data_IF_239365829711
#
_entry.id   IF_239365829711
#
_cell.length_a   1.000
_cell.length_b   1.000
_cell.length_c   1.000
_cell.angle_alpha   90.00
_cell.angle_beta   90.00
_cell.angle_gamma   90.00
#
_symmetry.space_group_name_H-M   'P 1'
#
loop_
_entity.id
_entity.type
_entity.pdbx_description
1 polymer ?
#
# COMPACT_ATOMS: atom_id res chain seq x y z
N UNK A 1 19.34 9.08 2.85
CA UNK A 1 20.88 8.62 2.64
C UNK A 1 20.96 8.14 1.35
N UNK A 2 20.13 7.32 0.60
CA UNK A 2 20.62 6.24 -0.41
C UNK A 2 20.40 7.16 -1.73
N UNK A 3 19.37 8.42 -1.71
CA UNK A 3 19.36 8.60 -3.02
C UNK A 3 20.45 10.01 -3.57
N UNK A 4 20.77 10.38 -2.59
CA UNK A 4 21.92 11.48 -2.85
C UNK A 4 23.07 10.83 -3.49
N UNK A 5 23.29 9.44 -2.99
CA UNK A 5 24.73 8.98 -3.51
C UNK A 5 24.13 8.27 -4.69
N UNK A 6 23.43 8.03 -5.00
CA UNK A 6 22.60 7.10 -6.36
C UNK A 6 22.69 8.09 -7.78
N UNK A 7 22.69 9.38 -7.51
CA UNK A 7 22.41 10.69 -7.93
C UNK A 7 23.95 10.93 -8.88
N UNK A 8 24.51 10.86 -7.36
CA UNK A 8 26.16 11.26 -7.57
C UNK A 8 26.77 10.19 -8.31
N UNK A 9 26.74 8.93 -7.91
CA UNK A 9 27.14 7.81 -9.12
C UNK A 9 27.03 8.18 -9.83
N UNK A 10 25.44 8.26 -11.04
CA UNK A 10 25.07 8.66 -12.16
C UNK A 10 25.62 9.62 -12.42
N UNK A 11 25.76 10.77 -11.78
CA UNK A 11 26.43 11.75 -12.37
C UNK A 11 27.83 11.80 -13.02
N UNK A 12 28.64 10.75 -12.03
CA UNK A 12 30.51 10.62 -12.12
C UNK A 12 30.38 9.28 -13.25
N UNK A 13 29.39 8.33 -13.22
CA UNK A 13 29.70 7.20 -14.28
C UNK A 13 29.24 8.26 -15.10
N UNK A 14 28.11 9.13 -16.19
CA UNK A 14 28.00 9.64 -17.02
C UNK A 14 29.42 10.80 -17.65
N UNK A 15 29.86 11.31 -16.95
CA UNK A 15 30.85 12.34 -16.68
C UNK A 15 32.14 11.78 -17.12
N UNK A 16 32.62 10.74 -16.00
CA UNK A 16 33.42 10.26 -16.24
C UNK A 16 34.21 8.96 -16.62
N UNK A 17 33.03 8.30 -17.43
CA UNK A 17 33.12 7.48 -18.05
C UNK A 17 32.23 7.31 -19.85
N UNK A 18 31.03 7.84 -19.46
CA UNK A 18 30.23 7.69 -20.96
C UNK A 18 30.04 8.41 -21.88
N UNK A 19 30.62 10.02 -21.05
CA UNK A 19 30.95 11.07 -21.86
C UNK A 19 32.00 11.15 -23.31
N UNK A 20 33.29 10.77 -21.83
CA UNK A 20 34.46 10.55 -22.78
C UNK A 20 34.93 9.41 -24.00
N UNK A 21 33.53 8.41 -23.19
CA UNK A 21 34.11 7.33 -24.21
C UNK A 21 32.85 8.04 -25.71
N UNK A 22 32.18 8.32 -25.31
CA UNK A 22 31.40 9.18 -26.38
C UNK A 22 32.32 9.99 -27.16
N UNK A 23 33.03 10.71 -26.85
CA UNK A 23 33.84 11.88 -27.50
C UNK A 23 34.77 11.31 -28.35
N UNK A 24 35.29 10.07 -27.98
CA UNK A 24 36.24 9.17 -28.15
C UNK A 24 35.88 8.60 -29.74
N UNK A 25 34.51 8.68 -29.73
CA UNK A 25 34.15 7.52 -31.36
C UNK A 25 34.18 8.27 -32.58
N UNK A 26 34.66 9.32 -32.29
CA UNK A 26 34.57 10.83 -33.09
C UNK A 26 36.22 11.24 -33.41
N UNK A 27 36.80 11.62 -34.63
CA UNK A 27 37.96 11.85 -35.10
C UNK A 27 38.68 12.92 -34.30
N UNK A 28 38.78 13.10 -33.21
CA UNK A 28 39.17 13.65 -31.90
C UNK A 28 40.58 14.11 -32.19
N UNK A 29 41.22 13.12 -32.75
CA UNK A 29 43.00 13.04 -32.71
C UNK A 29 42.89 14.12 -34.51
N UNK A 30 42.35 13.93 -35.08
CA UNK A 30 42.50 15.08 -36.31
C UNK A 30 41.78 17.14 -35.69
N UNK A 31 40.59 16.81 -34.66
CA UNK A 31 40.58 18.13 -34.10
C UNK A 31 41.49 18.43 -33.59
N UNK A 32 42.16 17.48 -32.27
CA UNK A 32 43.18 17.79 -31.55
C UNK A 32 44.71 18.55 -32.18
N UNK A 33 44.99 17.85 -33.75
CA UNK A 33 46.30 19.08 -34.33
C UNK A 33 45.30 20.04 -35.01
N UNK A 34 44.51 20.06 -35.39
CA UNK A 34 43.70 21.24 -36.43
C UNK A 34 43.25 22.33 -36.23
N UNK A 35 42.56 21.91 -34.84
CA UNK A 35 40.89 23.16 -33.85
C UNK A 35 41.00 22.54 -32.47
N UNK A 36 42.22 22.36 -31.71
CA UNK A 36 42.12 22.00 -30.30
C UNK A 36 41.12 23.36 -29.70
N UNK A 37 41.13 24.48 -29.73
CA UNK A 37 40.42 25.44 -29.41
C UNK A 37 38.45 25.08 -29.70
N UNK A 38 38.47 24.47 -30.69
CA UNK A 38 37.19 23.74 -30.99
C UNK A 38 36.72 22.86 -29.53
N UNK A 39 37.42 21.70 -30.01
CA UNK A 39 37.59 20.53 -29.26
C UNK A 39 37.48 20.83 -27.62
N UNK A 40 37.68 22.05 -26.98
CA UNK A 40 38.07 22.46 -25.73
C UNK A 40 37.07 22.88 -25.44
N UNK A 41 36.11 23.90 -26.14
CA UNK A 41 34.81 24.47 -26.25
C UNK A 41 33.64 23.57 -26.36
N UNK A 42 33.68 22.64 -27.38
CA UNK A 42 32.61 21.34 -27.39
C UNK A 42 32.59 20.92 -25.80
N UNK A 43 33.43 20.27 -25.76
CA UNK A 43 33.68 19.69 -24.15
C UNK A 43 33.08 20.72 -23.15
N UNK A 44 33.30 21.61 -23.00
CA UNK A 44 32.84 22.61 -22.06
C UNK A 44 31.48 22.57 -22.25
N UNK A 45 31.12 22.73 -23.30
CA UNK A 45 29.42 22.96 -23.85
C UNK A 45 28.70 21.81 -23.29
N UNK A 46 29.12 20.35 -23.76
CA UNK A 46 28.70 19.45 -23.27
C UNK A 46 28.25 19.50 -21.46
N UNK A 47 29.06 19.30 -20.91
CA UNK A 47 29.55 19.03 -19.55
C UNK A 47 28.16 20.32 -19.18
N UNK A 48 28.24 21.42 -19.59
CA UNK A 48 27.54 22.48 -19.52
C UNK A 48 26.18 22.12 -19.38
N UNK A 49 25.67 22.10 -21.09
CA UNK A 49 24.26 21.38 -21.16
C UNK A 49 23.71 20.23 -20.47
N UNK A 50 24.61 19.27 -19.70
CA UNK A 50 24.53 18.46 -18.96
C UNK A 50 23.75 18.37 -18.18
N UNK A 51 24.93 19.88 -16.89
CA UNK A 51 24.71 20.06 -15.71
C UNK A 51 23.17 21.53 -16.00
N UNK A 52 23.03 22.16 -16.65
CA UNK A 52 21.86 22.62 -17.26
C UNK A 52 20.65 21.67 -17.06
N UNK A 53 20.29 20.70 -17.91
CA UNK A 53 19.57 19.39 -17.99
C UNK A 53 19.37 18.54 -16.22
N UNK A 54 20.29 18.60 -15.24
CA UNK A 54 20.42 18.44 -14.01
C UNK A 54 19.89 18.81 -13.17
N UNK A 55 20.37 20.40 -13.51
CA UNK A 55 19.48 21.50 -12.53
C UNK A 55 18.42 21.77 -12.78
N UNK A 56 17.87 22.11 -13.83
CA UNK A 56 16.44 22.21 -14.25
C UNK A 56 15.30 20.89 -14.06
N UNK A 57 15.99 20.19 -13.95
CA UNK A 57 15.45 19.02 -14.01
C UNK A 57 13.76 18.68 -14.58
N UNK A 58 14.24 19.23 -16.15
CA UNK A 58 13.30 19.46 -17.26
C UNK A 58 12.05 18.37 -17.09
N UNK A 59 12.12 17.19 -17.10
CA UNK A 59 11.15 16.17 -16.88
C UNK A 59 9.92 16.93 -15.72
N UNK A 60 10.51 16.99 -14.58
CA UNK A 60 9.27 17.58 -13.26
C UNK A 60 8.81 18.89 -13.54
N UNK A 61 9.86 19.50 -14.50
CA UNK A 61 8.70 21.31 -15.10
C UNK A 61 7.87 20.63 -15.73
N UNK A 62 7.82 19.32 -17.09
CA UNK A 62 6.73 19.39 -17.92
C UNK A 62 5.16 18.21 -17.02
N UNK A 63 5.93 17.93 -15.82
CA UNK A 63 4.86 17.03 -14.81
C UNK A 63 4.24 18.46 -14.14
N UNK A 64 4.94 18.98 -13.76
CA UNK A 64 4.21 20.16 -13.12
C UNK A 64 3.53 21.23 -14.03
N UNK A 65 3.63 21.14 -14.92
CA UNK A 65 2.38 21.81 -15.97
C UNK A 65 3.75 23.04 -16.26
N UNK A 66 4.53 23.74 -15.91
CA UNK A 66 5.62 24.46 -16.05
C UNK A 66 6.07 24.47 -17.58
N UNK A 67 5.04 24.41 -18.50
CA UNK A 67 5.20 23.64 -19.88
C UNK A 67 6.55 25.39 -20.79
N UNK A 68 5.78 26.45 -20.23
CA UNK A 68 6.64 27.71 -20.22
C UNK A 68 8.22 27.70 -20.06
N UNK A 69 8.63 27.40 -18.59
CA UNK A 69 9.99 27.53 -18.21
C UNK A 69 10.97 26.68 -19.24
N UNK A 70 9.83 25.23 -19.35
CA UNK A 70 10.62 24.26 -19.99
C UNK A 70 10.96 24.39 -21.56
N UNK A 71 10.14 25.40 -22.17
CA UNK A 71 10.17 25.64 -23.30
C UNK A 71 10.91 27.13 -23.90
N UNK A 72 10.85 27.76 -22.39
CA UNK A 72 12.21 28.81 -23.00
C UNK A 72 13.57 28.08 -22.50
N UNK A 73 13.96 26.51 -21.57
CA UNK A 73 15.39 26.41 -21.74
C UNK A 73 15.18 25.77 -22.99
N UNK A 74 14.90 24.79 -23.42
CA UNK A 74 14.89 24.54 -24.60
C UNK A 74 15.50 25.05 -26.17
N UNK A 75 14.87 26.22 -26.16
CA UNK A 75 15.07 27.60 -26.91
C UNK A 75 16.23 28.10 -26.72
N UNK A 76 16.79 28.31 -25.80
CA UNK A 76 18.10 28.48 -24.94
C UNK A 76 18.88 27.68 -25.34
N UNK A 77 19.04 26.68 -24.88
CA UNK A 77 19.91 25.45 -25.57
C UNK A 77 20.17 25.33 -27.08
N UNK A 78 18.54 25.18 -27.79
CA UNK A 78 19.08 25.07 -29.00
C UNK A 78 19.77 26.21 -29.59
N UNK A 79 19.60 27.58 -29.01
CA UNK A 79 20.41 28.59 -29.70
C UNK A 79 21.93 28.30 -29.16
N UNK A 80 22.30 28.15 -28.00
CA UNK A 80 23.44 27.39 -27.58
C UNK A 80 24.34 26.33 -28.48
N UNK A 81 23.50 25.61 -29.39
CA UNK A 81 24.09 24.39 -30.20
C UNK A 81 24.07 25.05 -31.67
N UNK A 82 23.41 25.99 -32.11
CA UNK A 82 23.22 26.54 -33.21
C UNK A 82 24.71 27.51 -32.96
N UNK A 83 24.87 28.20 -32.21
CA UNK A 83 25.84 29.03 -32.34
C UNK A 83 27.28 28.29 -31.83
N UNK A 84 27.73 27.23 -31.02
CA UNK A 84 28.48 25.90 -30.93
C UNK A 84 28.45 25.56 -32.51
N UNK A 85 27.33 25.18 -33.62
CA UNK A 85 27.56 24.67 -34.88
C UNK A 85 28.30 25.81 -35.82
N UNK A 86 28.52 27.02 -35.75
CA UNK A 86 29.12 28.25 -36.22
C UNK A 86 30.77 28.40 -35.68
N UNK A 87 31.01 27.65 -35.12
CA UNK A 87 32.39 27.77 -34.45
C UNK A 87 33.56 28.30 -35.62
N UNK A 88 34.00 29.46 -35.37
CA UNK A 88 34.99 29.65 -36.60
C UNK A 88 35.95 28.77 -37.06
N UNK A 89 36.20 28.39 -38.27
CA UNK A 89 37.59 27.52 -38.79
C UNK A 89 38.78 28.39 -38.80
N UNK A 90 39.80 27.69 -38.90
CA UNK A 90 41.04 28.03 -39.25
C UNK A 90 41.15 28.55 -41.04
N UNK A 91 41.91 29.73 -40.89
CA UNK A 91 41.65 30.24 -42.26
C UNK A 91 42.16 29.17 -42.67
N UNK A 92 41.50 29.05 -44.08
CA UNK A 92 41.80 27.60 -45.11
C UNK A 92 43.13 28.70 -46.57
N UNK A 93 44.01 27.77 -46.55
CA UNK A 93 45.38 28.35 -47.49
C UNK A 93 44.27 28.29 -48.82
N UNK A 94 44.82 29.60 -49.51
CA UNK A 94 44.27 29.68 -50.76
C UNK A 94 44.06 29.00 -52.05
N UNK A 95 44.63 27.57 -51.93
CA UNK A 95 44.04 26.43 -52.71
C UNK A 95 43.20 25.48 -52.35
N UNK A 96 42.92 25.18 -50.82
CA UNK A 96 42.16 24.04 -50.80
C UNK A 96 41.40 24.05 -51.45
N UNK A 97 40.38 22.50 -51.56
CA UNK A 97 39.09 21.96 -52.57
C UNK A 97 38.33 23.06 -51.26
N UNK A 98 36.98 23.86 -52.07
CA UNK A 98 35.92 24.22 -51.71
C UNK A 98 34.65 22.89 -50.97
N UNK A 99 35.16 22.09 -51.80
CA UNK A 99 34.04 20.69 -50.99
C UNK A 99 34.22 19.93 -50.20
N UNK A 100 35.98 19.75 -50.05
CA UNK A 100 36.27 19.35 -48.52
C UNK A 100 35.93 20.12 -47.79
N UNK A 101 36.00 21.71 -47.66
CA UNK A 101 35.99 22.74 -46.42
C UNK A 101 34.37 22.26 -46.62
N UNK A 102 33.50 22.14 -47.31
CA UNK A 102 32.03 22.06 -46.94
C UNK A 102 31.43 20.25 -46.28
N UNK A 103 32.18 19.81 -46.98
CA UNK A 103 32.53 18.06 -46.36
C UNK A 103 32.74 18.39 -44.82
N UNK A 104 33.84 19.33 -44.48
CA UNK A 104 34.21 19.21 -42.97
C UNK A 104 33.41 19.78 -41.76
N UNK A 105 32.84 21.57 -42.52
CA UNK A 105 31.82 22.06 -41.73
C UNK A 105 30.43 21.03 -41.92
N UNK A 106 30.35 20.40 -42.86
CA UNK A 106 28.40 19.64 -42.47
C UNK A 106 29.14 18.38 -41.53
N UNK A 107 30.30 17.34 -41.25
CA UNK A 107 30.53 16.70 -40.84
C UNK A 107 30.59 17.32 -38.83
N UNK A 108 30.86 18.34 -39.48
CA UNK A 108 31.11 18.94 -37.48
C UNK A 108 29.75 19.45 -37.33
N UNK A 109 28.78 20.44 -38.03
CA UNK A 109 27.17 20.41 -37.68
C UNK A 109 26.51 19.41 -36.97
N UNK A 110 27.15 18.27 -37.85
CA UNK A 110 26.30 17.00 -38.04
C UNK A 110 26.54 16.61 -36.25
N UNK A 111 28.14 16.07 -35.98
CA UNK A 111 28.63 15.64 -35.17
C UNK A 111 28.67 16.82 -33.44
N UNK A 112 28.01 18.23 -33.53
CA UNK A 112 27.46 18.95 -32.18
C UNK A 112 26.23 18.94 -32.10
N UNK A 113 25.15 18.59 -33.40
CA UNK A 113 24.27 18.05 -33.04
C UNK A 113 23.35 16.88 -32.79
N UNK A 114 25.04 15.73 -33.05
CA UNK A 114 24.90 14.50 -32.46
C UNK A 114 24.78 14.34 -31.16
N UNK A 115 25.66 15.02 -30.55
CA UNK A 115 25.95 14.68 -29.03
C UNK A 115 25.21 15.59 -28.57
N UNK A 116 24.02 16.74 -28.47
CA UNK A 116 23.15 17.53 -28.17
C UNK A 116 22.25 16.48 -28.46
N UNK A 117 21.87 15.92 -29.25
CA UNK A 117 20.90 14.93 -29.08
C UNK A 117 21.02 13.81 -27.71
N UNK A 118 22.58 13.28 -27.52
CA UNK A 118 22.75 12.05 -26.43
C UNK A 118 22.64 12.78 -25.62
N UNK A 119 23.40 13.69 -24.91
CA UNK A 119 23.25 14.51 -23.62
C UNK A 119 21.82 14.99 -23.38
N UNK A 120 20.79 15.51 -24.31
CA UNK A 120 19.60 15.86 -23.82
C UNK A 120 18.86 14.48 -23.39
N UNK A 121 18.44 13.79 -24.77
CA UNK A 121 18.29 12.03 -24.01
C UNK A 121 18.52 11.27 -23.47
N UNK A 122 19.77 11.28 -22.98
CA UNK A 122 20.56 10.79 -21.87
C UNK A 122 19.70 11.35 -20.09
N UNK A 123 20.08 12.63 -20.26
CA UNK A 123 19.52 13.74 -19.02
C UNK A 123 17.91 13.52 -18.94
N UNK A 124 17.27 13.57 -20.26
CA UNK A 124 16.01 13.53 -19.61
C UNK A 124 15.65 12.23 -19.55
N UNK A 125 15.91 10.98 -19.59
CA UNK A 125 15.74 9.51 -19.77
C UNK A 125 16.05 9.03 -18.18
N UNK A 126 17.09 9.59 -17.67
CA UNK A 126 17.45 9.67 -16.14
C UNK A 126 16.45 10.39 -15.63
N UNK A 127 15.83 11.55 -15.46
CA UNK A 127 15.31 12.51 -14.51
C UNK A 127 13.85 11.86 -15.06
N UNK A 128 13.08 11.39 -15.95
CA UNK A 128 12.09 11.16 -16.02
C UNK A 128 11.70 9.47 -15.55
N UNK A 129 12.85 8.69 -15.27
CA UNK A 129 12.90 7.71 -14.34
C UNK A 129 13.31 7.29 -12.85
N UNK A 130 13.45 8.90 -12.64
CA UNK A 130 13.72 9.16 -11.41
C UNK A 130 12.25 9.74 -10.94
N UNK A 131 11.55 10.42 -11.48
CA UNK A 131 10.57 11.14 -11.08
C UNK A 131 9.48 10.48 -11.28
N UNK A 132 9.49 8.92 -12.16
CA UNK A 132 8.27 8.05 -12.20
C UNK A 132 8.61 7.02 -11.27
N UNK A 133 9.59 6.43 -10.83
CA UNK A 133 9.84 5.65 -9.16
C UNK A 133 9.56 6.56 -8.24
N UNK A 134 9.84 7.93 -7.99
CA UNK A 134 9.54 8.36 -6.89
C UNK A 134 7.87 8.77 -6.87
N UNK A 135 7.02 8.93 -7.92
CA UNK A 135 5.39 8.90 -7.84
C UNK A 135 4.87 7.50 -7.85
N UNK A 136 6.01 6.26 -8.15
CA UNK A 136 5.49 5.12 -7.70
C UNK A 136 5.19 4.63 -6.30
N UNK A 137 6.98 5.34 -5.67
CA UNK A 137 7.13 4.72 -3.97
C UNK A 137 5.71 5.89 -3.42
N UNK A 138 5.60 7.08 -3.85
CA UNK A 138 4.42 8.04 -3.51
C UNK A 138 3.31 7.36 -2.97
N UNK A 139 2.70 6.86 -4.54
CA UNK A 139 1.47 6.38 -4.20
C UNK A 139 1.35 4.87 -3.82
N UNK A 140 2.42 4.09 -3.84
CA UNK A 140 2.14 3.17 -2.94
C UNK A 140 2.15 3.24 -1.24
N UNK A 141 2.62 4.81 -0.44
CA UNK A 141 2.46 5.05 0.39
C UNK A 141 0.99 5.64 1.11
N UNK A 142 0.44 6.24 0.39
CA UNK A 142 -0.47 6.95 0.21
C UNK A 142 -1.89 5.56 0.12
N UNK A 143 -1.64 3.94 -0.74
CA UNK A 143 -2.11 3.56 -0.54
C UNK A 143 -2.48 2.75 0.40
N UNK A 144 -0.88 2.50 0.90
CA UNK A 144 -0.69 1.80 2.58
C UNK A 144 -1.66 2.66 3.46
N UNK A 145 -1.71 4.05 3.58
CA UNK A 145 -2.21 4.54 4.52
C UNK A 145 -3.64 4.48 4.66
N UNK A 146 -4.00 4.70 3.52
CA UNK A 146 -5.86 4.29 2.74
C UNK A 146 -6.44 3.36 3.30
N UNK A 147 -5.19 2.27 3.32
CA UNK A 147 -6.08 0.63 3.74
C UNK A 147 -5.37 0.77 5.20
N UNK A 148 -4.64 1.51 6.16
CA UNK A 148 -4.46 1.49 6.98
C UNK A 148 -5.55 2.39 7.93
N UNK A 149 -6.11 3.83 7.32
CA UNK A 149 -7.30 4.20 7.37
C UNK A 149 -8.63 3.24 7.54
N UNK A 150 -8.88 2.55 6.70
CA UNK A 150 -10.27 1.66 6.17
C UNK A 150 -10.36 0.53 7.31
N UNK A 151 -8.87 0.78 8.07
CA UNK A 151 -8.65 -0.81 8.64
C UNK A 151 -9.54 -0.52 9.56
N UNK A 152 -8.83 1.17 10.29
CA UNK A 152 -9.15 1.89 11.93
C UNK A 152 -10.33 1.97 11.56
N UNK A 153 -11.35 2.31 10.35
CA UNK A 153 -12.86 2.27 10.15
C UNK A 153 -13.51 1.19 10.74
N UNK A 154 -13.18 -0.02 10.29
CA UNK A 154 -14.09 -1.33 10.08
C UNK A 154 -13.80 -1.21 11.80
N UNK A 155 -12.63 -1.59 12.15
CA UNK A 155 -12.26 -1.51 13.93
C UNK A 155 -12.99 -0.86 14.55
N UNK A 156 -13.42 0.29 14.09
CA UNK A 156 -14.08 1.58 15.36
C UNK A 156 -15.88 1.17 15.11
N UNK A 157 -16.20 0.55 13.97
CA UNK A 157 -17.82 -0.05 13.61
C UNK A 157 -17.95 -1.20 14.25
N UNK A 158 -17.33 -1.57 15.07
CA UNK A 158 -17.39 -3.06 15.89
C UNK A 158 -18.03 -2.71 16.93
N UNK A 159 -17.27 -1.66 17.81
CA UNK A 159 -17.67 -1.77 19.43
C UNK A 159 -18.87 -1.28 19.59
N UNK A 160 -19.47 -0.17 18.93
CA UNK A 160 -20.63 0.29 19.72
C UNK A 160 -22.07 -0.19 19.79
N UNK A 161 -22.42 -1.28 18.68
CA UNK A 161 -23.99 -2.13 19.03
C UNK A 161 -23.85 -3.15 19.83
N UNK A 162 -22.90 -3.78 20.44
CA UNK A 162 -22.36 -4.71 21.39
C UNK A 162 -22.80 -3.80 23.12
N UNK A 163 -21.78 -3.12 22.85
CA UNK A 163 -21.76 -2.26 24.26
C UNK A 163 -23.35 -2.08 24.84
N UNK A 164 -23.82 -1.13 23.94
CA UNK A 164 -25.11 -0.93 24.06
C UNK A 164 -26.54 -1.35 24.18
N UNK A 165 -25.82 -2.88 23.39
CA UNK A 165 -27.18 -3.98 23.90
C UNK A 165 -26.81 -5.14 24.82
N UNK A 166 -25.61 -4.87 25.24
CA UNK A 166 -24.83 -5.88 26.51
C UNK A 166 -25.39 -4.49 28.00
N UNK A 167 -25.27 -3.32 27.81
CA UNK A 167 -25.96 -2.50 28.80
C UNK A 167 -27.03 -2.57 29.03
N UNK A 168 -28.06 -2.42 27.47
CA UNK A 168 -29.00 -2.63 28.15
C UNK A 168 -29.80 -4.13 28.87
N UNK A 169 -29.24 -5.14 28.80
CA UNK A 169 -28.89 -6.56 29.38
C UNK A 169 -29.42 -6.33 30.93
N UNK A 170 -27.93 -5.70 31.32
CA UNK A 170 -26.89 -5.65 32.67
C UNK A 170 -28.08 -4.53 33.44
N UNK A 171 -28.66 -3.60 32.41
CA UNK A 171 -30.18 -3.09 33.21
C UNK A 171 -31.37 -3.91 33.47
N UNK A 172 -31.63 -4.88 32.48
CA UNK A 172 -32.52 -6.03 32.80
C UNK A 172 -32.50 -6.71 33.89
N UNK A 173 -30.88 -7.15 34.09
CA UNK A 173 -30.91 -7.88 35.57
C UNK A 173 -31.00 -7.22 36.62
N UNK A 174 -30.69 -5.56 36.59
CA UNK A 174 -31.38 -4.47 38.02
C UNK A 174 -32.38 -4.30 38.19
N UNK A 175 -33.22 -4.18 37.14
CA UNK A 175 -34.50 -3.96 37.15
C UNK A 175 -34.92 -5.26 38.04
N UNK A 176 -34.71 -6.35 37.78
CA UNK A 176 -35.15 -7.91 38.21
C UNK A 176 -34.82 -8.24 39.38
N UNK A 177 -33.58 -7.34 40.38
CA UNK A 177 -33.14 -8.09 40.93
C UNK A 177 -32.37 -9.45 40.94
N UNK A 178 -31.73 -9.63 39.80
CA UNK A 178 -31.48 -11.12 39.65
C UNK A 178 -30.25 -11.21 40.27
N UNK A 179 -29.93 -12.04 40.91
CA UNK A 179 -28.62 -12.78 41.95
C UNK A 179 -27.82 -13.01 40.71
N UNK A 180 -27.65 -13.11 38.97
CA UNK A 180 -26.52 -12.91 38.50
C UNK A 180 -26.14 -11.65 38.17
N UNK A 181 -26.36 -10.27 38.60
CA UNK A 181 -26.21 -8.98 38.21
C UNK A 181 -24.69 -9.07 38.18
N UNK A 182 -24.18 -9.46 39.65
CA UNK A 182 -22.95 -9.18 40.21
C UNK A 182 -21.96 -9.32 39.15
N UNK A 183 -22.25 -10.63 38.44
CA UNK A 183 -21.95 -11.88 38.26
C UNK A 183 -21.27 -11.00 36.60
N UNK A 184 -22.37 -10.58 36.10
CA UNK A 184 -22.89 -10.24 34.83
C UNK A 184 -21.74 -8.58 34.48
N UNK A 185 -21.86 -7.97 35.45
CA UNK A 185 -21.18 -6.90 35.12
C UNK A 185 -19.70 -7.03 35.26
N UNK A 186 -19.06 -8.23 36.28
CA UNK A 186 -17.73 -8.45 36.40
C UNK A 186 -17.10 -8.75 34.48
N UNK A 187 -17.97 -9.65 34.34
CA UNK A 187 -18.21 -10.11 33.07
C UNK A 187 -17.75 -8.85 32.11
N UNK A 188 -18.72 -7.99 31.97
CA UNK A 188 -18.96 -7.25 31.20
C UNK A 188 -17.44 -5.87 31.27
N UNK A 189 -17.37 -5.97 32.32
CA UNK A 189 -15.80 -5.01 32.90
C UNK A 189 -14.07 -5.84 32.56
N UNK A 190 -14.36 -7.06 32.85
CA UNK A 190 -13.64 -7.85 31.58
C UNK A 190 -13.39 -7.59 30.37
N UNK A 191 -14.76 -8.05 29.58
CA UNK A 191 -14.95 -7.64 27.99
C UNK A 191 -14.75 -5.84 27.83
N UNK A 192 -14.84 -4.74 28.32
CA UNK A 192 -14.60 -3.98 28.33
C UNK A 192 -12.99 -3.29 28.86
N UNK A 193 -12.16 -4.05 29.34
CA UNK A 193 -11.17 -4.28 29.64
C UNK A 193 -10.31 -4.74 28.50
N UNK A 194 -11.07 -6.05 27.99
CA UNK A 194 -10.15 -6.56 27.04
C UNK A 194 -9.98 -5.52 25.46
N UNK A 195 -11.18 -5.20 25.65
CA UNK A 195 -11.64 -3.89 24.43
C UNK A 195 -10.99 -2.42 24.54
N UNK A 196 -10.83 -2.07 25.70
CA UNK A 196 -9.69 -1.03 25.50
C UNK A 196 -7.82 -1.40 25.73
N UNK A 197 -7.71 -2.77 25.64
CA UNK A 197 -6.40 -3.16 26.04
C UNK A 197 -5.61 -3.07 24.47
N UNK A 198 -6.78 -3.95 23.54
CA UNK A 198 -6.28 -4.08 22.34
C UNK A 198 -6.80 -3.76 21.44
N UNK A 199 -7.45 -2.50 21.09
CA UNK A 199 -8.27 -1.82 20.29
C UNK A 199 -7.25 -1.24 19.37
N UNK A 200 -6.00 -0.64 19.59
CA UNK A 200 -4.77 -0.28 18.82
C UNK A 200 -3.56 -1.16 18.64
N UNK A 201 -3.83 -2.99 19.13
CA UNK A 201 -2.62 -3.92 18.48
C UNK A 201 -3.01 -4.19 17.22
N UNK A 202 -2.41 -4.57 16.57
CA UNK A 202 -1.91 -5.10 15.38
C UNK A 202 -2.38 -7.01 15.97
N UNK A 203 -2.09 -7.20 16.68
CA UNK A 203 -1.97 -8.62 16.93
C UNK A 203 -2.01 -8.80 18.12
N UNK A 204 -2.97 -10.43 18.80
CA UNK A 204 -2.64 -10.68 20.30
C UNK A 204 -2.71 -12.33 20.44
N UNK A 205 -2.43 -12.85 21.02
CA UNK A 205 -2.34 -14.48 21.34
C UNK A 205 -4.01 -14.96 21.07
N UNK A 206 -4.26 -16.21 20.42
CA UNK A 206 -5.20 -16.72 20.10
C UNK A 206 -6.18 -17.07 21.78
N UNK A 207 -4.62 -17.14 22.64
CA UNK A 207 -5.70 -17.76 23.99
C UNK A 207 -6.42 -16.13 24.41
N UNK A 208 -5.99 -15.04 24.20
CA UNK A 208 -6.37 -13.81 24.56
C UNK A 208 -8.21 -13.69 23.92
N UNK A 209 -8.12 -13.64 22.57
CA UNK A 209 -9.45 -14.20 22.07
C UNK A 209 -10.21 -14.82 22.01
N UNK A 210 -9.97 -15.91 22.54
CA UNK A 210 -10.62 -16.91 22.94
C UNK A 210 -11.29 -16.88 24.78
N UNK A 211 -10.36 -16.49 25.29
CA UNK A 211 -10.46 -15.87 26.78
C UNK A 211 -12.02 -15.02 26.65
N UNK A 212 -11.71 -13.60 25.78
CA UNK A 212 -12.47 -13.14 25.28
C UNK A 212 -14.26 -13.39 24.89
N UNK A 213 -13.89 -14.29 23.91
CA UNK A 213 -15.15 -14.99 23.22
C UNK A 213 -15.84 -16.11 24.68
N UNK A 214 -15.14 -16.74 25.25
CA UNK A 214 -15.38 -17.44 26.62
C UNK A 214 -16.23 -16.47 27.77
N UNK A 215 -15.67 -14.93 27.83
CA UNK A 215 -16.68 -14.19 28.61
C UNK A 215 -17.55 -13.52 27.65
N UNK A 216 -17.80 -13.43 26.94
CA UNK A 216 -18.41 -13.27 25.92
C UNK A 216 -19.91 -13.87 25.45
N UNK A 217 -19.26 -15.28 25.55
CA UNK A 217 -20.60 -16.33 25.62
C UNK A 217 -21.05 -16.57 26.75
N UNK A 218 -20.77 -16.40 28.12
CA UNK A 218 -21.01 -16.47 29.62
C UNK A 218 -21.98 -15.30 29.70
N UNK A 219 -21.76 -14.25 29.45
CA UNK A 219 -22.57 -12.96 29.61
C UNK A 219 -23.89 -13.34 29.01
N UNK A 220 -23.42 -13.29 27.58
CA UNK A 220 -24.96 -13.75 26.91
C UNK A 220 -25.83 -15.33 27.14
N UNK A 221 -25.31 -15.56 27.83
CA UNK A 221 -25.82 -17.13 28.20
C UNK A 221 -26.66 -16.95 29.58
N UNK A 222 -25.90 -15.50 30.51
CA UNK A 222 -27.00 -15.40 31.25
C UNK A 222 -28.40 -14.50 30.87
N UNK A 223 -28.56 -14.50 29.84
CA UNK A 223 -29.85 -14.01 29.29
C UNK A 223 -30.46 -15.09 28.65
N UNK A 224 -30.31 -16.10 28.81
CA UNK A 224 -30.82 -16.83 27.88
C UNK A 224 -31.53 -17.73 28.76
N UNK A 225 -33.21 -18.26 28.43
CA UNK A 225 -34.24 -18.90 28.68
C UNK A 225 -33.57 -20.39 28.77
N UNK A 226 -34.60 -21.05 29.08
CA UNK A 226 -33.97 -22.67 29.08
C UNK A 226 -34.38 -23.28 27.29
N UNK A 227 -35.05 -22.40 26.69
CA UNK A 227 -35.00 -22.95 25.40
C UNK A 227 -33.80 -22.56 24.58
N UNK A 228 -33.00 -21.35 24.72
CA UNK A 228 -31.87 -21.63 23.84
C UNK A 228 -30.61 -22.23 24.87
N UNK A 229 -29.93 -23.38 24.02
CA UNK A 229 -28.72 -24.48 24.17
C UNK A 229 -27.90 -23.61 23.77
N UNK A 230 -26.34 -23.54 24.19
CA UNK A 230 -25.20 -23.04 23.37
C UNK A 230 -24.06 -23.72 24.10
N UNK A 231 -23.65 -24.40 23.32
CA UNK A 231 -22.35 -24.84 23.21
C UNK A 231 -21.02 -24.16 22.57
N UNK A 232 -20.13 -24.17 23.16
CA UNK A 232 -18.57 -23.78 22.68
C UNK A 232 -17.52 -24.28 22.92
N UNK A 233 -16.96 -24.54 22.12
CA UNK A 233 -16.11 -25.67 21.61
C UNK A 233 -14.27 -25.55 21.00
N UNK A 234 -13.28 -25.60 21.89
CA UNK A 234 -12.26 -25.21 21.57
C UNK A 234 -11.33 -25.76 21.67
N UNK A 235 -10.02 -25.80 20.76
CA UNK A 235 -8.90 -26.85 20.34
C UNK A 235 -7.91 -26.09 19.78
N UNK A 236 -6.82 -26.56 20.32
CA UNK A 236 -5.50 -25.41 19.99
C UNK A 236 -4.47 -26.25 20.42
N UNK A 237 -3.56 -26.46 19.39
CA UNK A 237 -1.94 -27.08 19.40
C UNK A 237 -1.12 -25.89 19.43
N UNK A 238 -1.37 -24.28 19.35
CA UNK A 238 -0.25 -23.12 20.05
C UNK A 238 -1.54 -22.38 20.38
N UNK A 239 -1.30 -21.95 21.80
CA UNK A 239 -1.83 -20.89 21.98
C UNK A 239 -1.27 -19.27 22.26
N UNK A 240 -0.23 -19.45 21.48
CA UNK A 240 0.46 -17.65 21.43
C UNK A 240 0.28 -17.64 19.41
N UNK A 241 0.07 -18.65 19.42
CA UNK A 241 -0.55 -17.86 17.69
C UNK A 241 -1.28 -16.54 17.52
N UNK A 242 -0.66 -15.56 16.87
CA UNK A 242 -0.91 -14.17 16.59
C UNK A 242 -2.08 -14.23 16.00
N UNK A 243 -2.98 -13.82 16.55
CA UNK A 243 -4.62 -12.93 15.22
C UNK A 243 -4.75 -11.65 15.39
N UNK A 244 -5.24 -11.16 14.45
CA UNK A 244 -5.92 -9.84 14.78
C UNK A 244 -6.91 -9.33 15.63
N UNK A 245 -7.49 -8.84 16.88
CA UNK A 245 -7.98 -9.04 18.16
C UNK A 245 -9.54 -8.88 17.04
N UNK A 246 -10.80 -9.20 18.11
CA UNK A 246 -12.28 -8.70 17.27
C UNK A 246 -12.06 -9.44 16.14
N UNK A 247 -11.78 -10.89 15.69
CA UNK A 247 -12.18 -10.84 14.43
C UNK A 247 -12.93 -11.72 13.93
N UNK A 248 -13.43 -12.45 15.08
CA UNK A 248 -14.52 -13.38 15.87
C UNK A 248 -15.99 -13.23 15.95
N UNK A 249 -15.60 -12.19 16.86
CA UNK A 249 -16.68 -11.76 17.23
C UNK A 249 -18.02 -11.33 16.72
N UNK A 250 -17.56 -10.65 15.47
CA UNK A 250 -19.27 -10.21 14.67
C UNK A 250 -20.39 -11.60 14.61
N UNK A 251 -19.17 -12.56 14.19
CA UNK A 251 -19.98 -13.81 13.79
C UNK A 251 -20.66 -14.62 14.99
N UNK A 252 -20.07 -14.69 16.41
CA UNK A 252 -20.89 -15.31 17.78
C UNK A 252 -21.73 -14.45 17.73
N UNK A 253 -21.50 -12.96 17.42
CA UNK A 253 -23.22 -11.35 17.79
C UNK A 253 -23.90 -11.95 16.84
N UNK A 254 -23.80 -12.39 15.26
CA UNK A 254 -24.57 -12.90 15.16
C UNK A 254 -25.25 -13.98 14.95
N UNK A 255 -24.80 -15.05 15.34
CA UNK A 255 -25.32 -16.34 16.41
C UNK A 255 -26.26 -15.84 17.18
N UNK A 256 -25.81 -15.29 18.09
CA UNK A 256 -26.49 -14.80 19.07
C UNK A 256 -27.91 -13.94 18.87
N UNK A 257 -27.81 -13.00 18.13
CA UNK A 257 -28.73 -12.14 17.66
C UNK A 257 -29.75 -12.77 16.74
N UNK A 258 -29.78 -14.33 15.76
CA UNK A 258 -30.57 -14.65 15.12
C UNK A 258 -30.86 -16.27 15.55
N UNK A 259 -29.94 -16.50 16.85
CA UNK A 259 -30.02 -17.89 16.98
C UNK A 259 -31.19 -18.20 18.68
N UNK A 260 -31.79 -17.33 19.17
CA UNK A 260 -32.27 -17.16 20.27
C UNK A 260 -33.57 -17.34 19.84
N UNK A 261 -34.35 -17.83 20.65
CA UNK A 261 -35.75 -17.89 20.72
C UNK A 261 -36.67 -17.98 22.34
N UNK A 262 -37.95 -17.46 22.02
CA UNK A 262 -38.56 -17.11 23.47
C UNK A 262 -39.61 -18.64 23.90
N UNK A 263 -40.37 -18.90 22.44
CA UNK A 263 -40.60 -19.89 23.00
C UNK A 263 -40.51 -21.53 21.72
N UNK A 264 -39.55 -21.41 21.37
CA UNK A 264 -38.88 -22.65 20.68
C UNK A 264 -37.48 -22.68 21.17
N UNK A 265 -37.64 -24.35 21.38
CA UNK A 265 -35.94 -25.23 22.00
C UNK A 265 -35.14 -24.61 20.42
N UNK A 266 -34.11 -24.44 20.95
CA UNK A 266 -32.87 -23.87 19.87
C UNK A 266 -31.32 -23.91 19.98
N UNK A 267 -30.43 -24.10 19.50
CA UNK A 267 -29.25 -24.41 19.67
C UNK A 267 -28.16 -23.16 18.93
N UNK A 268 -27.22 -23.02 19.63
CA UNK A 268 -25.62 -22.00 19.36
C UNK A 268 -24.66 -23.07 19.46
N UNK A 269 -24.31 -23.34 17.82
CA UNK A 269 -22.74 -24.04 18.20
C UNK A 269 -21.55 -22.92 17.84
N UNK A 270 -20.64 -22.97 18.80
CA UNK A 270 -19.37 -21.95 18.49
C UNK A 270 -18.25 -22.67 18.56
N UNK A 271 -17.34 -23.16 17.46
CA UNK A 271 -16.79 -23.68 17.65
C UNK A 271 -15.22 -23.13 17.29
N UNK A 272 -13.99 -23.11 17.64
CA UNK A 272 -12.70 -22.58 17.02
C UNK A 272 -11.64 -23.50 17.70
N UNK A 273 -10.80 -24.47 16.46
CA UNK A 273 -9.62 -24.77 16.08
C UNK A 273 -8.54 -24.21 15.49
N UNK A 274 -7.45 -24.18 16.39
CA UNK A 274 -6.47 -23.88 16.32
C UNK A 274 -5.41 -25.07 15.38
N UNK A 275 -4.85 -25.72 14.28
CA UNK A 275 -4.13 -26.69 14.02
C UNK A 275 -3.10 -26.29 12.87
N UNK A 276 -2.09 -26.69 12.63
CA UNK A 276 -0.85 -26.43 11.92
C UNK A 276 -1.44 -25.42 11.50
N UNK A 277 -1.05 -24.18 12.29
CA UNK A 277 -0.76 -22.83 11.58
C UNK A 277 -2.17 -22.11 10.88
N UNK A 278 -3.26 -23.42 10.83
CA UNK A 278 -4.59 -22.41 10.48
C UNK A 278 -5.46 -22.31 11.88
N UNK A 279 -6.51 -21.54 11.84
CA UNK A 279 -7.68 -21.17 12.31
C UNK A 279 -8.97 -21.81 11.62
N UNK A 280 -10.03 -22.66 12.01
CA UNK A 280 -10.23 -23.25 11.60
C UNK A 280 -12.14 -22.83 12.67
N UNK A 281 -12.76 -21.58 12.25
CA UNK A 281 -13.99 -21.37 12.71
C UNK A 281 -15.11 -21.35 12.35
N UNK A 282 -15.76 -22.21 13.15
CA UNK A 282 -17.63 -22.23 13.25
C UNK A 282 -18.51 -21.58 13.68
N UNK A 283 -19.61 -21.57 12.92
CA UNK A 283 -20.86 -20.93 14.22
C UNK A 283 -22.33 -21.57 13.29
N UNK A 284 -22.79 -21.99 14.10
CA UNK A 284 -24.52 -22.49 13.44
C UNK A 284 -25.36 -22.33 14.70
N UNK A 285 -26.51 -21.68 14.03
CA UNK A 285 -27.23 -21.32 14.86
C UNK A 285 -28.61 -22.03 13.83
N UNK A 286 -29.63 -22.23 14.77
CA UNK A 286 -31.27 -21.94 14.73
C UNK A 286 -31.60 -20.34 13.91
N UNK A 287 -32.46 -20.05 12.71
CA UNK A 287 -32.87 -19.37 12.14
C UNK A 287 -34.26 -19.08 13.10
N UNK A 288 -34.22 -18.12 13.95
CA UNK A 288 -35.33 -18.05 15.04
C UNK A 288 -36.37 -16.60 14.73
N UNK A 289 -35.63 -15.71 13.91
CA UNK A 289 -35.96 -14.32 13.27
C UNK A 289 -35.63 -14.33 12.03
N UNK A 290 -37.27 -13.91 11.63
CA UNK A 290 -37.00 -13.71 10.12
C UNK A 290 -36.09 -12.22 9.53
N UNK A 291 -35.13 -12.39 8.48
CA UNK A 291 -34.38 -11.32 8.20
C UNK A 291 -35.04 -10.19 7.53
N UNK A 292 -34.85 -8.71 7.94
CA UNK A 292 -34.61 -7.66 7.39
C UNK A 292 -33.05 -7.85 7.12
N UNK A 293 -33.44 -8.01 5.60
CA UNK A 293 -32.25 -8.75 4.77
C UNK A 293 -31.12 -7.12 4.74
N UNK A 294 -31.37 -6.13 5.31
CA UNK A 294 -30.19 -5.08 5.15
C UNK A 294 -29.20 -5.12 6.36
N UNK A 295 -29.28 -5.88 7.21
CA UNK A 295 -28.39 -5.17 8.65
C UNK A 295 -27.23 -6.12 9.02
N UNK A 296 -28.03 -7.15 8.26
CA UNK A 296 -26.52 -8.55 8.89
C UNK A 296 -25.83 -8.80 7.84
N UNK A 297 -26.29 -8.22 6.34
CA UNK A 297 -25.39 -8.26 5.22
C UNK A 297 -24.42 -7.47 5.36
N UNK A 298 -24.49 -6.01 6.06
CA UNK A 298 -23.80 -4.98 6.47
C UNK A 298 -22.39 -5.90 6.85
N UNK A 299 -22.63 -6.49 8.55
CA UNK A 299 -21.83 -6.87 9.50
C UNK A 299 -20.95 -7.98 9.25
N UNK A 300 -20.97 -9.05 8.57
CA UNK A 300 -20.63 -9.72 7.53
C UNK A 300 -19.71 -9.66 6.32
N UNK A 301 -20.15 -8.43 5.35
CA UNK A 301 -19.60 -7.25 4.27
C UNK A 301 -18.55 -7.02 5.06
N UNK A 302 -18.45 -6.31 6.29
CA UNK A 302 -17.34 -5.52 6.49
C UNK A 302 -16.65 -6.38 7.55
N UNK A 303 -16.61 -7.89 7.77
CA UNK A 303 -15.95 -8.36 8.31
C UNK A 303 -15.01 -9.10 7.03
N UNK A 304 -15.85 -9.41 6.41
CA UNK A 304 -14.77 -9.67 4.70
C UNK A 304 -14.29 -9.10 3.96
N UNK A 305 -14.06 -7.86 4.29
CA UNK A 305 -13.70 -7.07 3.55
C UNK A 305 -12.29 -6.79 4.55
N UNK A 306 -12.34 -6.58 6.06
CA UNK A 306 -11.34 -6.61 7.10
C UNK A 306 -10.38 -7.64 6.72
N UNK A 307 -11.19 -9.11 6.90
CA UNK A 307 -10.37 -10.05 5.92
C UNK A 307 -9.64 -10.21 5.24
N UNK A 308 -10.01 -10.09 4.11
CA UNK A 308 -8.91 -9.22 2.34
C UNK A 308 -7.96 -8.23 2.95
N UNK A 309 -8.30 -7.31 3.55
CA UNK A 309 -6.83 -6.40 3.71
C UNK A 309 -6.14 -7.28 4.88
N UNK A 310 -6.56 -7.90 5.80
CA UNK A 310 -5.72 -8.53 6.95
C UNK A 310 -5.13 -10.00 6.29
N UNK A 311 -5.57 -10.97 5.59
CA UNK A 311 -5.33 -11.81 5.03
C UNK A 311 -5.41 -11.48 3.54
N UNK A 312 -4.85 -11.24 2.45
CA UNK A 312 -5.27 -11.43 1.26
C UNK A 312 -4.77 -12.67 0.37
N UNK A 313 -5.49 -13.33 0.32
CA UNK A 313 -5.52 -14.77 -0.59
C UNK A 313 -5.28 -15.86 0.64
N UNK A 314 -4.98 -15.69 1.42
CA UNK A 314 -5.04 -16.58 3.19
C UNK A 314 -6.40 -16.76 3.71
N UNK A 315 -7.71 -16.51 3.73
CA UNK A 315 -8.92 -17.07 4.05
C UNK A 315 -10.02 -17.82 3.30
N UNK A 316 -10.74 -18.32 3.62
CA UNK A 316 -11.87 -18.68 3.20
C UNK A 316 -12.92 -18.80 4.16
N UNK A 317 -14.44 -17.55 3.67
CA UNK A 317 -15.00 -17.47 4.28
C UNK A 317 -16.75 -17.44 3.62
N UNK A 318 -17.32 -18.65 4.05
CA UNK A 318 -18.63 -18.94 3.91
C UNK A 318 -19.53 -19.11 4.43
N UNK A 319 -20.56 -19.32 4.06
CA UNK A 319 -22.10 -18.82 4.58
C UNK A 319 -23.05 -19.60 4.11
N UNK A 320 -23.70 -20.51 4.76
CA UNK A 320 -24.91 -21.74 4.47
C UNK A 320 -25.96 -20.97 5.04
N UNK A 321 -27.20 -21.37 4.59
CA UNK A 321 -28.86 -21.63 5.10
C UNK A 321 -28.99 -23.03 4.49
N UNK A 322 -29.36 -23.60 5.42
CA UNK A 322 -29.48 -25.22 4.93
C UNK A 322 -30.78 -25.39 6.18
N UNK A 323 -32.38 -25.85 5.06
CA UNK A 323 -33.16 -25.99 6.10
C UNK A 323 -33.85 -24.16 7.05
N UNK A 324 -33.37 -24.81 8.19
CA UNK A 324 -33.66 -23.41 9.09
C UNK A 324 -32.58 -23.18 10.26
N UNK A 325 -30.78 -23.75 9.80
CA UNK A 325 -30.41 -23.62 10.09
C UNK A 325 -29.05 -22.52 9.53
N UNK A 326 -28.56 -21.54 10.00
CA UNK A 326 -27.55 -21.16 9.77
C UNK A 326 -26.04 -21.27 9.74
N UNK A 327 -25.48 -21.52 9.13
CA UNK A 327 -23.87 -22.05 9.39
C UNK A 327 -22.75 -20.67 8.49
N UNK A 328 -21.66 -20.56 9.55
CA UNK A 328 -20.85 -19.47 8.95
C UNK A 328 -19.51 -20.38 9.16
N UNK A 329 -18.44 -20.51 8.42
CA UNK A 329 -17.17 -21.41 8.41
C UNK A 329 -16.53 -19.96 7.93
N UNK A 330 -15.29 -20.32 8.78
CA UNK A 330 -14.49 -19.19 8.06
C UNK A 330 -12.60 -19.88 8.59
N UNK A 331 -11.90 -20.48 7.54
CA UNK A 331 -10.88 -20.85 7.51
C UNK A 331 -9.54 -19.66 6.97
N UNK A 332 -8.50 -19.57 8.26
CA UNK A 332 -7.46 -18.72 7.95
C UNK A 332 -6.12 -19.37 8.05
N UNK A 333 -5.29 -18.46 6.95
CA UNK A 333 -3.77 -19.35 7.18
C UNK A 333 -3.17 -18.25 7.83
N UNK A 334 -2.76 -18.73 9.25
CA UNK A 334 -1.73 -17.72 10.14
C UNK A 334 -0.27 -17.71 9.93
N UNK A 335 -0.13 -19.21 9.29
CA UNK A 335 1.17 -19.40 8.86
C UNK A 335 1.82 -18.85 7.43
#
# INVERSE_FOLDING_TARGET
MKYTTINICINLLFCLVILPLIIMLVPVDKWLEHNTAFLITLIFYLYFTYFVYRKAKLPSLLMHKKYVHAAILMVILIGITVMMSHFPFPPVENNADMHLFEARKHIRIQTVWFFFLIVTGFSLSIELTYELFRQILLKQEIEAEKNKAELALYKAQINPHFLFNTLNALYGLVLTKSDKTESAFIKFSEILKYMYAYTTSETIPISKEIDYIQQYVDLQSLRLNKHTQVSFETQTDDEQILIPPMILITFIENAFKYGTSSDEDCSILIRIIIKDGNLIFRTENAIMRNKKDNDSAIGIENCRKRLELLYPGRFTLSTSKIENLYKVQLTIQLR
#
